data_IF_779419886620
#
_entry.id   IF_779419886620
#
_cell.length_a   1.000
_cell.length_b   1.000
_cell.length_c   1.000
_cell.angle_alpha   90.00
_cell.angle_beta   90.00
_cell.angle_gamma   90.00
#
_symmetry.space_group_name_H-M   'P 1'
#
loop_
_entity.id
_entity.type
_entity.pdbx_description
1 polymer ?
#
# COMPACT_ATOMS: atom_id res chain seq x y z
N UNK A 1 13.66 56.60 41.78
CA UNK A 1 12.57 56.17 41.61
C UNK A 1 12.73 55.16 40.03
N UNK A 2 13.68 54.08 40.46
CA UNK A 2 14.65 53.25 39.17
C UNK A 2 13.64 52.16 38.66
N UNK A 3 13.44 52.66 37.16
CA UNK A 3 12.46 51.13 36.77
C UNK A 3 13.44 50.18 36.38
N UNK A 4 13.40 49.03 36.93
CA UNK A 4 13.93 48.08 36.84
C UNK A 4 13.69 47.21 35.30
N UNK A 5 14.35 47.67 33.84
CA UNK A 5 13.90 46.57 33.09
C UNK A 5 14.37 44.91 33.28
N UNK A 6 13.07 44.66 33.60
CA UNK A 6 13.18 43.05 33.46
C UNK A 6 13.50 42.34 31.68
N UNK A 7 15.05 41.88 31.81
CA UNK A 7 15.02 41.38 29.93
C UNK A 7 14.78 40.00 30.15
N UNK A 8 13.74 39.63 29.05
CA UNK A 8 13.28 38.30 29.16
C UNK A 8 14.64 37.14 29.02
N UNK A 9 14.73 36.28 29.80
CA UNK A 9 15.50 35.33 30.18
C UNK A 9 15.34 34.29 28.46
N UNK A 10 16.31 34.96 27.43
CA UNK A 10 16.80 34.00 25.89
C UNK A 10 16.92 32.87 26.42
N UNK A 11 17.12 32.02 27.59
CA UNK A 11 17.63 30.49 27.61
C UNK A 11 16.75 29.45 27.55
N UNK A 12 14.81 30.11 27.67
CA UNK A 12 14.14 29.10 27.48
C UNK A 12 13.40 29.05 25.81
N UNK A 13 14.02 29.47 24.85
CA UNK A 13 13.60 28.96 23.76
C UNK A 13 14.43 28.20 22.89
N UNK A 14 15.41 27.55 23.68
CA UNK A 14 16.02 26.69 22.72
C UNK A 14 16.22 25.15 22.89
N UNK A 15 15.55 24.73 24.13
CA UNK A 15 15.10 23.28 24.08
C UNK A 15 13.80 22.70 24.18
N UNK A 16 13.24 23.08 22.87
CA UNK A 16 11.87 22.37 22.02
C UNK A 16 12.01 21.48 21.09
N UNK A 17 13.81 21.02 20.96
CA UNK A 17 13.40 20.18 19.59
C UNK A 17 13.73 19.09 20.27
N UNK A 18 12.47 18.56 20.12
CA UNK A 18 12.12 17.14 20.40
C UNK A 18 12.98 16.18 19.84
N UNK A 19 13.83 15.32 20.79
CA UNK A 19 14.76 14.65 20.21
C UNK A 19 14.11 13.57 18.41
N UNK A 20 15.08 14.11 17.44
CA UNK A 20 14.26 13.37 16.01
C UNK A 20 15.37 12.16 16.23
N UNK A 21 14.00 11.18 16.35
CA UNK A 21 15.15 9.44 16.43
C UNK A 21 16.19 9.37 15.94
N UNK A 22 17.48 9.51 16.59
CA UNK A 22 18.32 9.27 16.18
C UNK A 22 18.43 7.48 16.44
N UNK A 23 17.79 6.62 15.26
CA UNK A 23 17.93 5.44 15.40
C UNK A 23 16.66 4.22 14.13
N UNK A 24 16.91 5.54 12.87
CA UNK A 24 16.67 4.27 11.65
C UNK A 24 17.83 5.26 10.40
N UNK A 25 18.50 4.84 10.39
CA UNK A 25 19.90 5.77 9.33
C UNK A 25 19.04 5.24 8.03
N UNK A 26 18.16 5.70 7.89
CA UNK A 26 17.93 5.75 6.13
C UNK A 26 17.73 6.83 5.65
N UNK A 27 18.08 7.45 4.62
CA UNK A 27 17.72 8.68 3.94
C UNK A 27 16.24 8.31 3.41
N UNK A 28 15.67 9.24 3.61
CA UNK A 28 13.99 9.59 3.51
C UNK A 28 13.78 8.99 2.30
N UNK A 29 14.75 8.79 0.71
CA UNK A 29 13.81 8.49 -0.11
C UNK A 29 14.48 7.08 -0.23
N UNK A 30 14.76 6.40 0.54
CA UNK A 30 14.73 4.84 0.82
C UNK A 30 13.31 4.66 1.51
N UNK A 31 12.86 5.12 2.65
CA UNK A 31 11.42 5.21 3.04
C UNK A 31 10.29 5.29 1.93
N UNK A 32 10.48 6.62 0.84
CA UNK A 32 9.60 6.87 -0.22
C UNK A 32 9.64 5.55 -1.20
N UNK A 33 11.06 5.34 -1.43
CA UNK A 33 11.14 3.77 -2.43
C UNK A 33 9.90 2.89 -1.77
N UNK A 34 9.80 2.41 -0.49
CA UNK A 34 9.62 1.28 0.14
C UNK A 34 8.04 1.47 0.25
N UNK A 35 7.72 2.95 0.31
CA UNK A 35 6.20 2.94 0.31
C UNK A 35 5.38 3.41 -0.83
N UNK A 36 5.95 3.39 -2.15
CA UNK A 36 6.16 3.57 -3.18
C UNK A 36 5.46 2.32 -4.24
N UNK A 37 6.53 1.31 -3.59
CA UNK A 37 6.63 -0.10 -4.11
C UNK A 37 5.13 -0.82 -3.08
N UNK A 38 4.59 -0.39 -1.75
CA UNK A 38 3.87 -0.80 -1.85
C UNK A 38 2.65 -0.50 -2.38
N UNK A 39 2.58 1.06 -2.96
CA UNK A 39 1.43 1.62 -3.23
C UNK A 39 1.38 0.82 -5.08
N UNK A 40 2.07 0.77 -5.47
CA UNK A 40 2.17 -0.23 -6.91
C UNK A 40 1.43 -1.42 -7.24
N UNK A 41 2.17 -1.85 -5.92
CA UNK A 41 1.51 -3.20 -5.23
C UNK A 41 -0.33 -3.74 -5.80
N UNK A 42 -0.65 -2.79 -4.57
CA UNK A 42 -2.13 -2.07 -4.53
C UNK A 42 -2.75 -2.28 -5.87
N UNK A 43 -2.18 -1.20 -6.71
CA UNK A 43 -2.54 -0.31 -8.01
C UNK A 43 -2.39 -1.68 -9.27
N UNK A 44 -1.69 -2.38 -9.28
CA UNK A 44 -1.29 -3.30 -9.95
C UNK A 44 -2.10 -3.31 -10.14
N UNK A 45 -2.23 -4.35 -9.02
CA UNK A 45 -3.64 -5.63 -8.76
C UNK A 45 -5.04 -5.38 -8.82
N UNK A 46 -5.12 -4.66 -8.71
CA UNK A 46 -6.40 -3.53 -8.88
C UNK A 46 -6.38 -3.47 -10.31
N UNK A 47 -5.55 -3.19 -11.38
CA UNK A 47 -5.92 -3.16 -12.75
C UNK A 47 -5.58 -4.94 -13.57
N UNK A 48 -4.62 -5.51 -13.18
CA UNK A 48 -4.36 -6.75 -13.67
C UNK A 48 -5.63 -7.29 -13.50
N UNK A 49 -6.18 -7.60 -12.48
CA UNK A 49 -7.79 -8.70 -12.56
C UNK A 49 -8.87 -8.57 -13.75
N UNK A 50 -8.73 -7.38 -14.14
CA UNK A 50 -9.82 -6.82 -14.93
C UNK A 50 -9.36 -8.00 -16.54
N UNK A 51 -7.67 -7.99 -16.63
CA UNK A 51 -7.68 -8.80 -17.66
C UNK A 51 -7.31 -10.04 -17.34
N UNK A 52 -7.49 -10.44 -17.01
CA UNK A 52 -6.96 -12.00 -16.36
C UNK A 52 -8.98 -12.55 -16.11
N UNK A 53 -9.80 -11.75 -15.81
CA UNK A 53 -11.33 -12.16 -15.87
C UNK A 53 -11.61 -13.13 -17.09
N UNK A 54 -11.22 -13.00 -18.15
CA UNK A 54 -11.77 -13.90 -19.43
C UNK A 54 -11.15 -15.09 -19.04
N UNK A 55 -10.21 -15.30 -18.86
CA UNK A 55 -9.21 -16.72 -18.52
C UNK A 55 -9.59 -17.23 -17.58
N UNK A 56 -10.27 -16.63 -16.37
CA UNK A 56 -10.70 -17.27 -14.93
C UNK A 56 -12.07 -17.66 -14.95
N UNK A 57 -12.98 -16.83 -16.21
CA UNK A 57 -14.53 -17.34 -16.47
C UNK A 57 -14.08 -18.81 -16.97
N UNK A 58 -13.16 -19.15 -18.52
CA UNK A 58 -12.74 -19.85 -18.67
C UNK A 58 -12.30 -21.25 -17.88
N UNK A 59 -11.38 -21.02 -16.83
CA UNK A 59 -10.48 -22.24 -16.41
C UNK A 59 -11.63 -22.66 -15.31
N UNK A 60 -12.01 -21.37 -14.42
CA UNK A 60 -13.08 -21.83 -13.11
C UNK A 60 -14.81 -22.00 -13.48
N UNK A 61 -14.57 -22.00 -14.90
CA UNK A 61 -16.13 -21.60 -15.33
C UNK A 61 -17.36 -20.77 -14.32
N UNK A 62 -16.71 -19.58 -13.96
CA UNK A 62 -17.10 -18.67 -13.41
C UNK A 62 -18.04 -17.49 -14.54
N UNK A 63 -19.32 -17.49 -13.84
CA UNK A 63 -20.62 -16.32 -14.44
C UNK A 63 -19.91 -14.98 -14.40
N UNK A 64 -20.39 -14.17 -15.12
CA UNK A 64 -20.40 -12.58 -15.38
C UNK A 64 -20.66 -11.84 -13.90
N UNK A 65 -21.44 -12.46 -12.85
CA UNK A 65 -22.03 -12.06 -11.72
C UNK A 65 -20.50 -12.87 -11.02
N UNK A 66 -19.91 -13.71 -10.63
CA UNK A 66 -19.18 -14.35 -10.07
C UNK A 66 -17.84 -13.48 -10.72
N UNK A 67 -17.39 -13.23 -11.67
CA UNK A 67 -16.37 -12.07 -11.90
C UNK A 67 -16.61 -10.75 -11.46
N UNK A 68 -17.69 -10.10 -11.47
CA UNK A 68 -18.08 -8.89 -10.85
C UNK A 68 -17.58 -9.11 -9.15
N UNK A 69 -18.03 -10.07 -8.97
CA UNK A 69 -17.71 -10.16 -6.99
C UNK A 69 -16.27 -10.58 -6.75
N UNK A 70 -15.41 -10.97 -7.79
CA UNK A 70 -14.10 -11.31 -7.69
C UNK A 70 -13.00 -9.49 -7.26
N UNK A 71 -13.86 -8.99 -8.49
CA UNK A 71 -13.97 -7.52 -8.04
C UNK A 71 -13.88 -6.53 -7.14
N UNK A 72 -14.93 -6.73 -6.67
CA UNK A 72 -15.76 -5.87 -6.07
C UNK A 72 -15.95 -6.12 -4.53
N UNK A 73 -15.99 -7.59 -4.35
CA UNK A 73 -15.27 -8.11 -2.75
C UNK A 73 -13.80 -7.54 -2.64
N UNK A 74 -13.10 -6.94 -3.38
CA UNK A 74 -11.33 -6.73 -2.70
C UNK A 74 -11.69 -5.06 -2.53
N UNK A 75 -12.82 -4.53 -3.54
CA UNK A 75 -12.95 -2.82 -3.05
C UNK A 75 -13.81 -2.39 -2.54
N UNK A 76 -14.84 -3.18 -2.15
CA UNK A 76 -15.58 -3.16 -0.63
C UNK A 76 -15.01 -3.60 0.79
N UNK A 77 -14.29 -4.24 0.47
CA UNK A 77 -13.27 -4.39 1.96
C UNK A 77 -12.07 -3.57 1.91
N UNK A 78 -11.78 -3.59 0.88
CA UNK A 78 -10.59 -2.31 0.84
C UNK A 78 -11.46 -0.73 1.09
N UNK A 79 -12.43 -0.35 0.41
CA UNK A 79 -13.24 0.72 0.67
C UNK A 79 -13.51 1.43 2.20
N UNK A 80 -14.49 -0.09 2.51
CA UNK A 80 -14.95 0.39 4.20
C UNK A 80 -14.43 0.04 5.10
N UNK A 81 -12.70 -0.67 5.12
CA UNK A 81 -11.75 -0.84 6.47
C UNK A 81 -10.92 0.70 6.30
N UNK A 82 -10.62 1.41 5.18
CA UNK A 82 -9.91 2.54 4.87
C UNK A 82 -9.47 3.43 5.73
N UNK A 83 -10.16 4.02 6.76
CA UNK A 83 -10.86 5.09 7.77
C UNK A 83 -9.51 4.37 8.79
N UNK A 84 -10.43 2.88 9.04
CA UNK A 84 -9.84 2.06 10.31
C UNK A 84 -8.38 1.32 9.75
N UNK A 85 -7.95 1.42 8.93
CA UNK A 85 -6.76 1.24 8.60
C UNK A 85 -5.67 2.01 9.19
N UNK A 86 -6.43 3.52 8.63
CA UNK A 86 -5.61 4.68 9.12
C UNK A 86 -5.75 4.70 10.84
N UNK A 87 -6.55 4.79 11.62
CA UNK A 87 -6.86 4.75 12.98
C UNK A 87 -5.56 3.17 12.67
N UNK A 88 -5.78 2.02 12.89
CA UNK A 88 -5.08 1.30 13.45
C UNK A 88 -3.15 2.00 13.07
N UNK A 89 -3.22 2.22 12.18
CA UNK A 89 -1.75 2.69 11.97
C UNK A 89 -1.22 4.17 12.83
N UNK A 90 -1.91 4.50 13.55
CA UNK A 90 -1.67 5.72 14.72
C UNK A 90 -2.08 4.88 15.91
N UNK A 91 -2.27 4.03 15.75
CA UNK A 91 -2.24 3.20 17.05
C UNK A 91 -1.30 2.38 17.23
N UNK A 92 -0.68 1.39 16.36
CA UNK A 92 0.00 0.59 16.55
C UNK A 92 1.14 0.89 15.96
N UNK A 93 1.25 1.92 15.12
CA UNK A 93 2.47 2.39 14.78
C UNK A 93 2.72 2.02 12.41
N UNK A 94 2.54 3.44 12.10
CA UNK A 94 2.55 3.18 10.39
C UNK A 94 3.12 2.00 10.09
N UNK A 95 4.55 1.91 10.41
CA UNK A 95 5.84 0.72 9.94
C UNK A 95 5.13 -0.51 10.03
N UNK A 96 4.63 -0.63 10.92
CA UNK A 96 4.35 -2.44 11.41
C UNK A 96 2.78 -2.25 10.65
N UNK A 97 1.77 -1.63 10.46
CA UNK A 97 0.28 -1.70 9.87
C UNK A 97 0.81 -1.58 8.97
N UNK A 98 1.71 -0.74 8.01
CA UNK A 98 2.44 -1.07 6.67
C UNK A 98 2.64 -2.53 6.02
N UNK A 99 4.06 -2.99 6.99
CA UNK A 99 4.38 -4.32 7.06
C UNK A 99 3.24 -5.44 7.25
N UNK A 100 2.27 -5.18 8.38
CA UNK A 100 1.54 -6.30 7.75
C UNK A 100 0.73 -6.24 6.80
N UNK A 101 0.24 -4.86 6.26
CA UNK A 101 -0.45 -5.35 5.33
C UNK A 101 -0.37 -5.46 3.83
N UNK A 102 1.54 -5.01 3.71
CA UNK A 102 2.44 -5.78 2.51
C UNK A 102 2.43 -7.12 2.65
N UNK A 103 2.72 -8.00 3.54
CA UNK A 103 3.09 -9.15 4.09
C UNK A 103 1.27 -9.80 3.90
N UNK A 104 0.07 -9.74 4.33
CA UNK A 104 -0.87 -9.82 4.39
C UNK A 104 -1.63 -10.09 3.03
N UNK A 105 -1.08 -9.03 2.13
CA UNK A 105 -1.85 -9.12 0.82
C UNK A 105 -0.72 -9.62 -0.38
N UNK A 106 0.54 -9.97 -0.24
CA UNK A 106 1.16 -11.23 -0.59
C UNK A 106 0.61 -12.67 -0.24
N UNK A 107 0.65 -12.33 0.71
CA UNK A 107 0.03 -14.07 1.61
C UNK A 107 -1.55 -14.52 0.87
N UNK A 108 -2.43 -12.97 0.94
CA UNK A 108 -3.95 -13.74 0.14
C UNK A 108 -3.72 -13.71 -1.03
N UNK A 109 -2.25 -13.09 -2.28
CA UNK A 109 -2.50 -12.94 -3.31
C UNK A 109 -1.50 -14.66 -3.71
N UNK A 110 -0.90 -15.21 -2.72
CA UNK A 110 -1.01 -16.42 -3.02
C UNK A 110 -1.73 -17.63 -2.71
N UNK A 111 -2.62 -17.59 -1.62
CA UNK A 111 -4.18 -18.03 -1.57
C UNK A 111 -5.15 -17.77 -2.95
N UNK A 112 -4.47 -16.93 -3.81
CA UNK A 112 -5.81 -16.87 -4.62
C UNK A 112 -5.49 -17.49 -6.04
N UNK A 113 -3.99 -17.70 -5.76
CA UNK A 113 -3.22 -18.42 -7.19
C UNK A 113 -3.27 -20.16 -6.98
N UNK A 114 -3.47 -20.55 -5.70
CA UNK A 114 -3.85 -22.22 -5.47
C UNK A 114 -5.02 -22.54 -5.03
N UNK A 115 -6.21 -21.66 -5.44
CA UNK A 115 -7.40 -22.00 -4.58
C UNK A 115 -7.98 -22.36 -6.14
N UNK A 116 -8.36 -23.34 -6.79
CA UNK A 116 -9.35 -23.83 -7.37
C UNK A 116 -10.66 -23.36 -7.60
N UNK A 117 -11.20 -22.30 -7.05
CA UNK A 117 -12.90 -22.67 -6.90
C UNK A 117 -13.13 -20.72 -6.55
N UNK A 118 -14.44 -20.26 -7.81
CA UNK A 118 -14.41 -19.08 -7.48
C UNK A 118 -14.79 -18.66 -6.08
N UNK A 119 -15.73 -19.15 -5.56
CA UNK A 119 -16.31 -18.62 -4.20
C UNK A 119 -14.87 -18.47 -3.19
N UNK A 120 -13.75 -19.38 -3.35
CA UNK A 120 -12.55 -18.83 -2.63
C UNK A 120 -11.60 -17.66 -3.06
N UNK A 121 -11.73 -17.87 -4.66
CA UNK A 121 -11.24 -16.50 -4.76
C UNK A 121 -11.90 -14.87 -4.31
N UNK A 122 -13.25 -15.10 -4.59
CA UNK A 122 -14.00 -14.10 -4.11
C UNK A 122 -13.85 -13.69 -2.00
N UNK A 123 -13.48 -14.78 -1.54
CA UNK A 123 -13.18 -14.71 0.11
C UNK A 123 -11.89 -13.57 -0.16
N UNK A 124 -10.69 -14.36 -0.75
CA UNK A 124 -9.54 -14.40 -0.70
C UNK A 124 -9.00 -13.06 -1.36
N UNK A 125 -10.26 -12.36 -2.04
CA UNK A 125 -10.12 -10.78 -2.54
C UNK A 125 -10.36 -10.53 -1.85
N UNK A 126 -11.76 -10.43 -0.96
CA UNK A 126 -11.88 -9.79 0.30
C UNK A 126 -10.83 -9.59 1.47
N UNK A 127 -9.90 -10.47 1.90
CA UNK A 127 -9.33 -10.88 2.93
C UNK A 127 -7.60 -9.37 2.44
N UNK A 128 -7.67 -10.02 0.82
CA UNK A 128 -6.70 -8.86 0.24
C UNK A 128 -6.71 -7.77 0.42
N UNK A 129 -8.24 -7.40 -0.03
CA UNK A 129 -8.81 -5.95 0.41
C UNK A 129 -8.81 -5.21 1.87
N UNK A 130 -9.10 -6.17 3.11
CA UNK A 130 -8.68 -5.74 4.01
C UNK A 130 -7.21 -5.41 4.25
N UNK A 131 -5.83 -6.22 4.02
CA UNK A 131 -4.85 -5.87 4.14
C UNK A 131 -4.00 -4.51 3.02
N UNK A 132 -5.03 -4.86 2.08
CA UNK A 132 -5.41 -3.35 0.69
C UNK A 132 -5.36 -1.42 1.81
N UNK A 133 -6.41 -2.11 2.58
CA UNK A 133 -7.05 -0.86 3.31
C UNK A 133 -6.00 -0.28 4.69
N UNK A 134 -5.26 -1.85 5.43
CA UNK A 134 -4.05 -1.26 6.43
C UNK A 134 -3.05 -0.48 5.77
N UNK A 135 -2.45 -1.11 4.13
CA UNK A 135 -1.18 -0.60 3.63
C UNK A 135 -1.63 0.96 2.94
N UNK A 136 -3.00 1.18 2.17
CA UNK A 136 -2.89 2.98 1.64
C UNK A 136 -2.74 3.78 2.45
N UNK A 137 -3.33 4.06 3.63
CA UNK A 137 -3.23 5.19 4.69
C UNK A 137 -1.94 5.44 5.04
N UNK A 138 -1.71 3.95 5.45
CA UNK A 138 -0.13 3.97 6.59
C UNK A 138 1.18 4.38 5.35
N UNK A 139 0.86 4.10 3.63
CA UNK A 139 2.08 4.90 2.54
C UNK A 139 1.78 6.88 3.19
N UNK A 140 1.09 6.90 2.91
CA UNK A 140 0.61 8.90 2.88
C UNK A 140 1.32 9.32 4.02
N UNK A 141 0.93 8.53 5.45
CA UNK A 141 0.89 8.96 6.51
C UNK A 141 2.69 8.68 7.02
N UNK A 142 3.45 8.05 6.65
CA UNK A 142 4.60 7.62 6.57
C UNK A 142 5.56 8.48 5.67
N UNK A 143 5.22 8.75 4.67
CA UNK A 143 5.76 9.90 4.05
C UNK A 143 5.46 11.07 4.50
N UNK A 144 4.21 11.50 5.18
CA UNK A 144 4.07 12.74 5.77
C UNK A 144 4.97 12.78 7.06
N UNK A 145 5.22 12.03 7.50
CA UNK A 145 5.96 11.72 9.01
C UNK A 145 7.33 11.96 8.54
N UNK A 146 8.03 11.25 7.72
CA UNK A 146 9.21 11.34 7.26
C UNK A 146 10.10 12.37 6.51
N UNK A 147 9.72 13.17 5.62
CA UNK A 147 9.55 14.36 4.82
C UNK A 147 9.72 15.77 5.48
N UNK A 148 10.45 16.53 5.57
CA UNK A 148 10.41 17.70 5.83
C UNK A 148 9.33 18.81 4.88
N UNK A 149 8.57 19.76 5.56
CA UNK A 149 7.97 20.65 4.40
C UNK A 149 8.33 20.95 3.66
N UNK A 150 9.35 21.47 3.34
CA UNK A 150 10.03 22.11 2.40
C UNK A 150 10.21 20.80 0.69
N UNK A 151 10.33 19.54 1.20
CA UNK A 151 10.26 18.20 0.36
C UNK A 151 8.88 17.49 -0.19
N UNK A 152 7.99 18.14 0.88
CA UNK A 152 6.68 17.14 1.43
C UNK A 152 6.12 16.84 0.14
N UNK A 153 5.54 17.58 -0.64
CA UNK A 153 4.69 17.85 -2.13
C UNK A 153 5.40 17.36 -3.24
N UNK A 154 6.90 17.31 -3.19
CA UNK A 154 7.70 16.47 -4.36
C UNK A 154 7.11 14.93 -3.67
N UNK A 155 7.69 14.58 -2.60
CA UNK A 155 7.28 13.10 -1.84
C UNK A 155 6.24 13.19 -2.08
N UNK A 156 5.05 13.70 -2.04
CA UNK A 156 3.69 13.10 -2.16
C UNK A 156 3.77 13.36 -3.96
N UNK A 157 4.24 13.84 -4.71
CA UNK A 157 4.15 14.26 -6.18
C UNK A 157 4.51 12.14 -6.49
N UNK A 158 5.91 11.97 -6.29
CA UNK A 158 6.51 10.65 -6.44
C UNK A 158 5.73 9.40 -6.62
N UNK A 159 4.78 9.27 -5.19
CA UNK A 159 4.11 8.68 -4.38
C UNK A 159 2.93 8.60 -5.41
N UNK A 160 2.38 9.79 -5.55
CA UNK A 160 0.91 9.92 -6.57
C UNK A 160 1.55 9.61 -8.29
N UNK A 161 2.46 9.66 -8.59
CA UNK A 161 2.87 9.37 -9.97
C UNK A 161 3.23 7.47 -9.99
N UNK A 162 3.76 7.30 -8.74
CA UNK A 162 4.09 5.70 -8.42
C UNK A 162 2.59 5.08 -8.87
N UNK A 163 1.54 5.47 -8.08
CA UNK A 163 0.00 4.92 -8.06
C UNK A 163 -0.35 5.10 -9.18
N UNK A 164 -0.22 6.32 -10.37
CA UNK A 164 -0.92 6.30 -11.53
C UNK A 164 -0.21 5.58 -12.34
N UNK A 165 0.96 5.40 -12.48
CA UNK A 165 2.20 4.41 -13.09
C UNK A 165 1.39 3.03 -13.17
N UNK A 166 1.28 2.44 -12.33
CA UNK A 166 0.67 1.01 -11.76
C UNK A 166 -0.50 0.92 -12.40
N UNK A 167 -1.43 1.97 -12.18
CA UNK A 167 -2.85 1.16 -13.12
C UNK A 167 -2.47 1.17 -14.45
N UNK A 168 -1.70 2.39 -14.70
CA UNK A 168 -1.64 1.91 -17.00
C UNK A 168 -0.93 1.01 -16.78
N UNK A 169 0.13 0.84 -15.77
CA UNK A 169 1.19 -0.35 -16.40
C UNK A 169 -0.05 -1.32 -16.32
N UNK A 170 -0.57 -2.06 -15.44
CA UNK A 170 -1.17 -3.04 -14.84
C UNK A 170 -1.99 -4.08 -16.53
N UNK A 171 -3.12 -3.05 -17.29
CA UNK A 171 -3.19 -4.14 -18.43
C UNK A 171 -2.40 -4.36 -18.82
N UNK A 172 -0.74 -4.35 -19.68
CA UNK A 172 -0.15 -4.55 -20.20
C UNK A 172 0.84 -5.54 -19.46
N UNK A 173 1.60 -5.55 -18.11
CA UNK A 173 1.83 -6.58 -17.41
C UNK A 173 0.60 -8.01 -17.19
N UNK A 174 -0.27 -7.47 -16.73
CA UNK A 174 -1.17 -8.46 -17.17
C UNK A 174 -1.88 -9.23 -18.41
N UNK A 175 -1.69 -8.52 -19.19
CA UNK A 175 -1.40 -9.30 -20.84
C UNK A 175 -0.42 -9.93 -20.79
N UNK A 176 1.11 -9.89 -20.97
CA UNK A 176 1.68 -10.24 -20.05
C UNK A 176 1.91 -11.56 -19.94
N UNK A 177 1.33 -11.47 -18.65
CA UNK A 177 1.63 -13.10 -17.95
C UNK A 177 0.14 -13.85 -18.32
N UNK A 178 -1.02 -13.17 -18.96
CA UNK A 178 -2.14 -13.70 -18.71
C UNK A 178 -1.73 -14.70 -19.97
N UNK A 179 -1.43 -14.25 -21.34
CA UNK A 179 -1.01 -14.77 -22.22
C UNK A 179 -0.03 -15.80 -22.35
N UNK A 180 1.17 -15.23 -21.49
CA UNK A 180 2.47 -16.51 -21.90
C UNK A 180 2.70 -17.14 -20.56
N UNK A 181 1.84 -16.88 -19.35
CA UNK A 181 1.96 -18.01 -18.48
C UNK A 181 0.40 -18.37 -17.91
N UNK A 182 -0.22 -17.80 -16.89
CA UNK A 182 -1.72 -18.11 -16.75
C UNK A 182 -2.24 -17.41 -15.79
N UNK A 183 -3.63 -17.07 -15.33
CA UNK A 183 -4.45 -16.07 -14.77
C UNK A 183 -3.95 -15.72 -13.47
N UNK A 184 -3.49 -17.52 -12.79
CA UNK A 184 -2.82 -16.78 -11.29
C UNK A 184 -1.74 -16.24 -11.25
N UNK A 185 -0.68 -16.13 -12.36
CA UNK A 185 0.34 -15.19 -12.47
C UNK A 185 0.50 -13.51 -12.15
N UNK A 186 -0.66 -13.19 -12.39
CA UNK A 186 -1.05 -12.06 -12.07
C UNK A 186 -1.46 -12.07 -10.33
N UNK A 187 -1.55 -12.90 -9.48
CA UNK A 187 -1.72 -12.43 -8.46
C UNK A 187 -0.24 -12.84 -7.75
N UNK A 188 0.55 -13.63 -8.38
CA UNK A 188 1.75 -14.10 -7.90
C UNK A 188 3.04 -13.03 -7.74
N UNK A 189 2.74 -11.92 -9.00
CA UNK A 189 3.61 -10.74 -9.04
C UNK A 189 3.58 -9.74 -8.06
N UNK A 190 2.66 -10.06 -7.16
CA UNK A 190 2.45 -9.16 -5.80
C UNK A 190 3.25 -9.98 -4.69
N UNK A 191 4.37 -11.02 -4.75
CA UNK A 191 5.17 -11.86 -3.83
C UNK A 191 6.56 -10.97 -4.31
N UNK A 192 7.34 -10.85 -5.54
CA UNK A 192 8.41 -10.48 -5.73
C UNK A 192 8.26 -8.48 -4.84
N UNK A 193 6.59 -8.41 -5.67
CA UNK A 193 6.73 -6.86 -5.34
C UNK A 193 6.98 -6.66 -3.61
N UNK A 194 6.01 -7.28 -3.18
CA UNK A 194 5.94 -7.31 -1.40
C UNK A 194 7.34 -7.31 -0.52
N UNK A 195 8.61 -8.16 -1.62
CA UNK A 195 10.04 -8.43 -1.04
C UNK A 195 9.88 -7.48 -1.18
N UNK A 196 10.08 -7.10 -1.94
CA UNK A 196 10.97 -5.76 -2.17
C UNK A 196 10.20 -4.79 -1.20
N UNK A 197 9.69 -4.53 -1.21
CA UNK A 197 9.01 -3.21 -0.06
C UNK A 197 9.04 -3.51 1.37
N UNK A 198 9.44 -4.63 1.89
CA UNK A 198 9.38 -5.27 3.02
C UNK A 198 11.25 -4.84 3.02
N UNK A 199 11.70 -5.14 1.82
CA UNK A 199 13.63 -5.46 2.32
C UNK A 199 13.52 -3.88 1.94
N UNK A 200 13.18 -3.29 1.92
CA UNK A 200 13.63 -1.18 1.66
C UNK A 200 13.50 -1.16 2.64
#
# INVERSE_FOLDING_TARGET
MAISTVQPDRRSAANHRAPVLAGLRGNPWWTLAAVSVGVIMVGLDASVVAIANPRIAADLSASLPDLQWITDSYLLALASLLIFGGKLGDMLGRKRVFLLGVIGFAVASVGIGLIGTVSGVIALRAIQGVFGALLMPSTLAIVRSTFPPERLNTAIGIWGAASGVSVAAGPILGGILVEHYSWESVFYINVPIAVIAVVL
#
